data_IF_205316020115
#
_entry.id   IF_205316020115
#
_cell.length_a   1.000
_cell.length_b   1.000
_cell.length_c   1.000
_cell.angle_alpha   90.00
_cell.angle_beta   90.00
_cell.angle_gamma   90.00
#
_symmetry.space_group_name_H-M   'P 1'
#
loop_
_entity.id
_entity.type
_entity.pdbx_description
1 polymer ?
#
# COMPACT_ATOMS: atom_id res chain seq x y z
N UNK A 1 10.42 -8.86 -49.73
CA UNK A 1 9.43 -7.85 -49.01
C UNK A 1 9.90 -7.67 -47.91
N UNK A 2 10.16 -6.48 -47.69
CA UNK A 2 10.67 -6.38 -46.22
C UNK A 2 9.64 -5.40 -44.94
N UNK A 3 9.43 -6.27 -44.31
CA UNK A 3 7.86 -6.18 -43.14
C UNK A 3 9.04 -5.06 -42.27
N UNK A 4 8.73 -4.01 -42.36
CA UNK A 4 9.11 -2.66 -41.06
C UNK A 4 9.17 -3.33 -39.50
N UNK A 5 10.01 -3.22 -39.38
CA UNK A 5 9.65 -3.02 -37.76
C UNK A 5 8.93 -2.40 -37.17
N UNK A 6 7.74 -1.86 -36.86
CA UNK A 6 7.39 -0.77 -36.06
C UNK A 6 7.70 -0.22 -34.91
N UNK A 7 9.11 0.15 -34.91
CA UNK A 7 9.50 0.77 -33.39
C UNK A 7 8.20 2.08 -33.16
N UNK A 8 7.77 1.43 -31.46
CA UNK A 8 7.11 2.45 -30.60
C UNK A 8 8.53 2.53 -30.15
N UNK A 9 8.81 4.72 -30.53
CA UNK A 9 9.35 5.02 -29.75
C UNK A 9 8.81 5.81 -28.37
N UNK A 10 9.29 5.15 -27.01
CA UNK A 10 8.69 5.60 -25.58
C UNK A 10 8.33 6.59 -25.92
N UNK A 11 8.22 8.07 -25.62
CA UNK A 11 9.04 9.52 -25.25
C UNK A 11 9.47 9.00 -23.53
N UNK A 12 10.73 9.08 -23.03
CA UNK A 12 11.20 9.19 -21.92
C UNK A 12 10.59 9.76 -21.00
N UNK A 13 9.40 9.58 -20.48
CA UNK A 13 8.11 10.15 -19.37
C UNK A 13 8.86 9.82 -18.41
N UNK A 14 9.76 11.07 -17.68
CA UNK A 14 10.34 11.09 -16.70
C UNK A 14 9.25 10.88 -15.71
N UNK A 15 8.31 10.33 -15.03
CA UNK A 15 7.80 10.09 -13.78
C UNK A 15 8.45 10.47 -12.61
N UNK A 16 8.13 11.80 -12.41
CA UNK A 16 8.26 12.08 -11.24
C UNK A 16 7.39 11.36 -10.04
N UNK A 17 8.49 10.51 -9.26
CA UNK A 17 7.51 10.14 -8.00
C UNK A 17 6.75 10.62 -7.33
N UNK A 18 5.25 10.69 -7.90
CA UNK A 18 4.31 11.27 -7.04
C UNK A 18 4.30 10.88 -5.26
N UNK A 19 5.39 11.52 -4.63
CA UNK A 19 5.34 11.47 -3.25
C UNK A 19 3.93 11.06 -2.83
N UNK A 20 3.69 9.85 -2.71
CA UNK A 20 2.36 9.36 -1.96
C UNK A 20 3.17 9.39 -0.31
N UNK A 21 2.71 10.62 0.56
CA UNK A 21 3.17 10.56 1.94
C UNK A 21 2.38 10.01 2.02
N UNK A 22 2.51 8.53 3.04
CA UNK A 22 2.35 7.36 3.87
C UNK A 22 1.53 8.41 4.94
N UNK A 23 0.07 8.58 4.92
CA UNK A 23 -0.73 9.03 5.91
C UNK A 23 -0.51 8.57 7.10
N UNK A 24 0.65 7.90 7.68
CA UNK A 24 0.50 7.34 9.34
C UNK A 24 -0.02 8.68 9.87
N UNK A 25 -1.51 8.31 10.47
CA UNK A 25 -1.52 9.52 11.58
C UNK A 25 -0.54 9.46 12.85
N UNK A 26 0.24 10.19 12.99
CA UNK A 26 1.33 10.15 14.15
C UNK A 26 0.87 11.33 14.75
N UNK A 27 0.44 11.51 15.86
CA UNK A 27 0.57 12.82 16.61
C UNK A 27 1.53 13.48 16.58
N UNK A 28 2.23 14.65 16.79
CA UNK A 28 3.22 15.11 16.49
C UNK A 28 3.54 15.07 18.10
N UNK A 29 4.93 15.05 18.14
CA UNK A 29 5.53 15.59 20.15
C UNK A 29 6.55 16.57 19.33
N UNK A 30 6.11 17.70 19.62
CA UNK A 30 7.43 19.13 19.42
C UNK A 30 8.45 18.67 20.52
N UNK A 31 9.65 17.85 19.60
CA UNK A 31 10.83 18.34 20.14
C UNK A 31 12.09 18.40 19.04
N UNK A 32 12.70 19.33 18.34
CA UNK A 32 14.33 19.49 17.59
C UNK A 32 14.86 18.57 16.97
N UNK A 33 15.13 18.58 15.88
CA UNK A 33 17.02 18.86 15.82
C UNK A 33 16.87 17.28 14.67
N UNK A 34 17.09 17.40 13.53
CA UNK A 34 18.76 16.36 12.96
C UNK A 34 18.23 15.38 12.31
N UNK A 35 17.90 15.93 10.50
CA UNK A 35 18.58 15.33 9.42
C UNK A 35 19.66 15.66 9.09
N UNK A 36 20.77 14.66 9.89
CA UNK A 36 22.13 14.88 8.99
C UNK A 36 22.43 12.92 8.56
N UNK A 37 22.65 13.50 7.06
CA UNK A 37 23.92 12.11 6.47
C UNK A 37 23.82 10.68 6.67
N UNK A 38 23.14 10.54 5.10
CA UNK A 38 23.77 9.19 4.58
C UNK A 38 25.45 9.10 4.82
N UNK A 39 25.36 7.82 4.63
CA UNK A 39 26.78 7.19 4.45
C UNK A 39 27.19 5.92 5.78
N UNK A 40 27.55 5.04 5.38
CA UNK A 40 28.48 4.02 6.07
C UNK A 40 29.29 4.41 7.72
N UNK A 41 28.61 3.64 8.52
CA UNK A 41 29.72 3.10 9.59
C UNK A 41 29.02 2.52 10.39
N UNK A 42 29.54 1.53 11.07
CA UNK A 42 29.51 0.61 12.21
C UNK A 42 29.43 0.86 13.54
N UNK A 43 28.99 1.17 14.49
CA UNK A 43 29.37 1.76 15.70
C UNK A 43 27.95 2.45 16.65
N UNK A 44 27.37 2.15 17.71
CA UNK A 44 27.00 2.36 18.67
C UNK A 44 25.51 2.88 18.01
N UNK A 45 24.95 1.72 19.30
CA UNK A 45 23.65 1.75 19.68
C UNK A 45 23.52 2.99 20.80
N UNK A 46 22.15 3.78 19.97
CA UNK A 46 21.92 5.06 20.66
C UNK A 46 21.01 5.82 19.56
N UNK A 47 19.86 6.21 20.30
CA UNK A 47 18.95 6.89 19.76
C UNK A 47 17.95 6.03 18.62
N UNK A 48 17.47 4.70 19.53
CA UNK A 48 16.34 4.91 19.64
C UNK A 48 15.58 5.37 20.10
N UNK A 49 14.66 6.63 19.29
CA UNK A 49 13.07 7.29 20.29
C UNK A 49 12.43 6.56 20.88
N UNK A 50 11.90 6.83 21.53
CA UNK A 50 11.05 6.35 22.69
C UNK A 50 10.00 4.85 21.20
N UNK A 51 10.28 3.55 21.51
CA UNK A 51 9.15 2.86 21.13
C UNK A 51 8.03 3.08 21.42
N UNK A 52 7.49 3.86 21.16
CA UNK A 52 5.86 4.07 21.73
C UNK A 52 5.16 2.12 21.03
N UNK A 53 5.08 1.98 22.74
CA UNK A 53 4.21 1.32 22.86
C UNK A 53 2.86 0.81 22.41
N UNK A 54 3.23 -0.50 21.50
CA UNK A 54 1.53 -0.29 20.63
C UNK A 54 0.36 -1.00 22.01
N UNK A 55 -0.29 -0.09 22.09
CA UNK A 55 -1.63 -0.38 22.29
C UNK A 55 -2.48 -1.29 21.76
N UNK A 56 -2.66 -2.51 22.43
CA UNK A 56 -3.27 -3.48 21.94
C UNK A 56 -4.66 -3.40 22.58
N UNK A 57 -5.56 -3.31 21.89
CA UNK A 57 -6.84 -3.32 22.20
C UNK A 57 -7.75 -4.86 22.28
N UNK A 58 -8.19 -5.37 23.37
CA UNK A 58 -8.53 -6.49 23.34
C UNK A 58 -9.77 -6.75 22.59
N UNK A 59 -9.71 -8.02 21.54
CA UNK A 59 -10.67 -8.19 20.49
C UNK A 59 -11.97 -8.70 20.89
N UNK A 60 -12.91 -8.12 20.21
CA UNK A 60 -14.20 -9.04 21.71
C UNK A 60 -14.41 -10.14 20.39
N UNK A 61 -14.76 -11.41 21.79
CA UNK A 61 -14.81 -12.61 21.26
C UNK A 61 -16.36 -13.18 21.25
N UNK A 62 -17.45 -12.10 21.58
CA UNK A 62 -19.22 -12.21 21.01
C UNK A 62 -19.57 -12.53 20.45
N UNK A 63 -20.19 -14.05 19.50
CA UNK A 63 -20.12 -13.91 17.81
C UNK A 63 -21.39 -12.61 17.57
N UNK A 64 -22.34 -12.50 18.23
CA UNK A 64 -23.20 -11.32 17.90
C UNK A 64 -23.20 -10.22 17.94
N UNK A 65 -22.53 -10.01 18.90
CA UNK A 65 -21.60 -8.39 18.59
C UNK A 65 -20.75 -8.13 17.14
N UNK A 66 -20.12 -9.21 16.69
CA UNK A 66 -18.93 -9.27 15.88
C UNK A 66 -19.68 -9.99 14.50
N UNK A 67 -21.50 -9.88 14.41
CA UNK A 67 -22.07 -9.86 13.48
C UNK A 67 -22.73 -8.85 12.65
N UNK A 68 -23.30 -8.66 14.08
CA UNK A 68 -23.79 -6.90 14.24
C UNK A 68 -23.30 -5.82 14.07
N UNK A 69 -21.89 -5.74 14.65
CA UNK A 69 -21.14 -4.25 14.50
C UNK A 69 -19.73 -4.26 14.38
N UNK A 70 -19.20 -3.44 13.33
CA UNK A 70 -18.07 -3.30 13.10
C UNK A 70 -16.95 -3.21 14.23
N UNK A 71 -16.74 -4.12 14.80
CA UNK A 71 -15.74 -3.69 15.56
C UNK A 71 -14.20 -3.67 15.68
N UNK A 72 -13.65 -2.15 16.09
CA UNK A 72 -12.83 -1.86 16.30
C UNK A 72 -12.52 -0.38 15.22
N UNK A 73 -13.46 -0.17 14.58
CA UNK A 73 -13.44 1.25 13.72
C UNK A 73 -13.88 2.37 14.68
N UNK A 74 -13.84 2.20 16.21
CA UNK A 74 -13.81 3.16 17.25
C UNK A 74 -12.52 3.77 17.68
N UNK A 75 -12.01 5.05 17.43
CA UNK A 75 -10.80 5.47 18.32
C UNK A 75 -11.47 6.02 19.32
N UNK A 76 -12.34 6.63 19.63
CA UNK A 76 -12.57 7.16 20.86
C UNK A 76 -13.12 6.32 21.88
N UNK A 77 -13.16 6.18 23.11
CA UNK A 77 -13.45 5.52 23.84
C UNK A 77 -15.31 5.68 24.69
N UNK A 78 -15.74 6.89 24.00
CA UNK A 78 -17.01 6.65 24.23
C UNK A 78 -18.32 6.34 23.34
N UNK A 79 -17.61 6.05 22.58
CA UNK A 79 -18.77 5.96 21.14
C UNK A 79 -19.09 4.90 21.26
N UNK A 80 -19.81 4.21 20.54
CA UNK A 80 -20.55 2.74 20.01
C UNK A 80 -20.06 2.27 18.87
N UNK A 81 -20.07 1.30 18.66
CA UNK A 81 -19.77 0.70 17.40
C UNK A 81 -20.48 0.87 16.41
N UNK A 82 -19.87 0.51 15.16
CA UNK A 82 -20.88 0.98 13.97
C UNK A 82 -21.77 -0.01 13.81
N UNK A 83 -23.33 -0.47 13.92
CA UNK A 83 -24.17 -0.96 13.69
C UNK A 83 -23.95 -1.22 12.22
N UNK A 84 -24.06 -2.68 11.46
CA UNK A 84 -24.18 -3.24 10.57
C UNK A 84 -25.48 -2.82 9.56
N UNK A 85 -25.83 -2.43 8.48
CA UNK A 85 -27.11 -2.56 7.94
C UNK A 85 -27.40 -3.36 6.46
N UNK A 86 -28.59 -3.91 6.58
CA UNK A 86 -29.05 -4.74 5.21
C UNK A 86 -28.27 -4.35 4.38
N UNK A 87 -28.26 -5.02 3.31
CA UNK A 87 -26.96 -5.33 2.11
C UNK A 87 -27.87 -4.42 1.22
N UNK A 88 -29.07 -4.25 0.65
CA UNK A 88 -29.49 -3.04 0.05
C UNK A 88 -29.25 -1.60 0.10
N UNK A 89 -28.72 -1.14 1.52
CA UNK A 89 -28.26 0.46 2.16
C UNK A 89 -27.14 0.44 1.45
N UNK A 90 -26.14 -0.55 1.02
CA UNK A 90 -24.81 -0.67 0.43
C UNK A 90 -25.09 -0.61 -0.92
N UNK A 91 -24.04 0.40 -1.55
CA UNK A 91 -23.63 1.08 -3.11
C UNK A 91 -23.27 -0.59 -4.11
N UNK A 92 -24.12 -1.31 -4.97
CA UNK A 92 -23.96 -2.50 -5.55
C UNK A 92 -22.23 -2.61 -6.08
N UNK A 93 -21.52 -1.59 -6.05
CA UNK A 93 -19.87 -1.57 -6.57
C UNK A 93 -19.83 -2.35 -5.39
N UNK A 94 -19.86 -2.29 -4.43
CA UNK A 94 -19.27 -3.01 -3.47
C UNK A 94 -19.23 -4.39 -3.46
N UNK A 95 -20.33 -5.27 -3.99
CA UNK A 95 -20.74 -6.69 -4.60
C UNK A 95 -19.63 -6.90 -5.56
N UNK A 96 -19.40 -5.75 -6.45
CA UNK A 96 -18.81 -6.17 -7.65
C UNK A 96 -17.13 -5.90 -7.56
N UNK A 97 -16.80 -5.80 -6.30
CA UNK A 97 -14.92 -5.94 -5.68
C UNK A 97 -14.68 -7.44 -5.86
N UNK A 98 -13.22 -7.31 -6.24
CA UNK A 98 -12.63 -8.89 -6.18
C UNK A 98 -12.27 -8.94 -5.08
N UNK A 99 -12.52 -9.76 -3.83
CA UNK A 99 -11.82 -10.41 -3.44
C UNK A 99 -11.14 -10.81 -3.23
N UNK A 100 -10.72 -11.79 -4.40
CA UNK A 100 -9.94 -12.98 -4.60
C UNK A 100 -8.72 -12.56 -4.88
N UNK A 101 -7.70 -13.39 -5.42
CA UNK A 101 -6.42 -12.87 -5.64
C UNK A 101 -6.55 -12.09 -6.88
N UNK A 102 -5.37 -11.11 -6.68
CA UNK A 102 -4.96 -10.56 -7.83
C UNK A 102 -4.86 -11.02 -9.10
N UNK A 103 -5.69 -10.05 -9.91
CA UNK A 103 -4.85 -10.65 -11.67
C UNK A 103 -4.17 -10.57 -12.14
N UNK A 104 -3.85 -11.83 -12.45
CA UNK A 104 -2.68 -12.15 -13.26
C UNK A 104 -2.66 -11.18 -14.38
N UNK A 105 -1.11 -11.27 -15.40
CA UNK A 105 -1.52 -10.02 -16.75
C UNK A 105 -2.21 -10.79 -17.63
N UNK A 106 -2.45 -11.98 -18.01
CA UNK A 106 -2.65 -12.42 -18.98
C UNK A 106 -4.23 -12.38 -19.13
N UNK A 107 -4.98 -12.31 -18.08
CA UNK A 107 -6.35 -11.91 -17.40
C UNK A 107 -6.32 -10.42 -17.45
N UNK A 108 -5.54 -9.58 -17.73
CA UNK A 108 -6.14 -7.98 -17.81
C UNK A 108 -6.06 -7.42 -19.46
N UNK A 109 -7.00 -7.18 -19.86
CA UNK A 109 -7.42 -6.02 -21.08
C UNK A 109 -5.78 -5.09 -21.43
N UNK A 110 -5.18 -5.07 -22.32
CA UNK A 110 -4.10 -4.40 -23.15
C UNK A 110 -4.78 -2.67 -22.99
N UNK A 111 -5.89 -2.93 -23.22
CA UNK A 111 -6.64 -1.26 -23.41
C UNK A 111 -6.71 -0.85 -22.19
N UNK A 112 -7.01 -1.11 -21.07
CA UNK A 112 -6.70 -0.55 -19.69
C UNK A 112 -5.82 -0.08 -18.95
N UNK A 113 -5.64 0.98 -18.29
CA UNK A 113 -4.52 1.26 -17.37
C UNK A 113 -4.06 0.11 -16.62
N UNK A 114 -4.83 -0.56 -16.01
CA UNK A 114 -4.55 -1.93 -14.98
C UNK A 114 -3.95 -2.69 -15.54
N UNK A 115 -3.71 -3.01 -16.66
CA UNK A 115 -2.80 -4.11 -17.52
C UNK A 115 -1.36 -3.14 -17.53
N UNK A 116 -1.75 -1.94 -17.95
CA UNK A 116 -0.04 -1.09 -17.89
C UNK A 116 0.62 -1.10 -16.93
N UNK A 117 0.12 -0.86 -15.31
CA UNK A 117 0.76 -0.61 -14.14
C UNK A 117 0.87 -2.13 -14.15
N UNK A 118 0.58 -3.44 -14.12
CA UNK A 118 1.27 -4.16 -13.89
C UNK A 118 2.09 -4.67 -14.40
N UNK A 119 2.59 -4.48 -15.86
CA UNK A 119 3.65 -4.62 -16.65
C UNK A 119 4.91 -3.82 -16.36
N UNK A 120 4.25 -2.49 -16.17
CA UNK A 120 5.33 -1.89 -14.79
C UNK A 120 5.86 -2.08 -13.80
N UNK A 121 5.24 -2.91 -13.06
CA UNK A 121 5.65 -3.72 -11.42
C UNK A 121 5.68 -4.74 -12.20
N UNK A 122 6.02 -5.78 -13.04
CA UNK A 122 6.36 -6.74 -13.67
C UNK A 122 7.96 -6.44 -14.36
N UNK A 123 7.93 -5.46 -14.89
CA UNK A 123 8.94 -4.79 -15.51
C UNK A 123 10.18 -4.23 -14.56
N UNK A 124 9.63 -3.71 -13.29
CA UNK A 124 10.47 -2.97 -11.77
C UNK A 124 10.82 -4.44 -10.96
N UNK A 125 9.93 -5.35 -11.30
CA UNK A 125 10.52 -6.84 -10.52
C UNK A 125 11.55 -7.58 -11.19
N UNK A 126 11.42 -7.63 -12.30
CA UNK A 126 12.10 -8.07 -13.33
C UNK A 126 13.61 -7.49 -12.99
N UNK A 127 13.84 -5.96 -13.44
CA UNK A 127 14.83 -5.06 -13.13
C UNK A 127 15.41 -5.43 -11.66
N UNK A 128 14.66 -5.11 -10.92
CA UNK A 128 15.25 -5.61 -9.63
C UNK A 128 15.65 -7.44 -9.21
N UNK A 129 15.71 -7.98 -10.01
CA UNK A 129 16.02 -9.63 -9.74
C UNK A 129 16.94 -9.75 -10.14
N UNK A 130 17.23 -8.56 -11.76
CA UNK A 130 18.82 -8.45 -12.30
C UNK A 130 19.65 -8.03 -11.76
N UNK A 131 18.99 -6.51 -11.46
CA UNK A 131 20.11 -5.91 -10.64
C UNK A 131 20.83 -6.28 -9.31
N UNK A 132 19.96 -7.52 -8.67
CA UNK A 132 20.77 -8.34 -7.73
C UNK A 132 21.75 -9.40 -8.14
N UNK A 133 21.34 -9.85 -9.25
CA UNK A 133 22.57 -11.16 -9.88
C UNK A 133 23.53 -10.01 -10.88
N UNK A 134 23.28 -8.66 -10.66
CA UNK A 134 24.25 -7.93 -11.28
C UNK A 134 25.24 -7.75 -10.29
N UNK A 135 26.52 -8.15 -10.41
CA UNK A 135 27.58 -7.45 -9.27
C UNK A 135 27.79 -6.22 -9.69
N UNK A 136 27.90 -5.31 -9.03
CA UNK A 136 28.98 -4.26 -8.94
C UNK A 136 30.69 -5.03 -8.51
#
# INVERSE_FOLDING_TARGET
>A
MTSSLMYFHTPNIRFLPLLLTKCNFATKIEAAGGIASLGKKKGKLTKLGPMMEKKVIPVETDPHKLVNYVCGTNLLKESENIKLMPDDQYPDWLWTLRTGKAPTLDELDPNTKEYWRKVRTLGMRRNNKLSKLRKF
#
